data_IF_627904629308
#
_entry.id   IF_627904629308
#
_cell.length_a   1.000
_cell.length_b   1.000
_cell.length_c   1.000
_cell.angle_alpha   90.00
_cell.angle_beta   90.00
_cell.angle_gamma   90.00
#
_symmetry.space_group_name_H-M   'P 1'
#
loop_
_entity.id
_entity.type
_entity.pdbx_description
1 polymer ?
#
# COMPACT_ATOMS: atom_id res chain seq x y z
N UNK A 1 -2.16 -15.53 -28.98
CA UNK A 1 -3.78 -15.33 -28.22
C UNK A 1 -3.54 -16.16 -27.10
N UNK A 2 -2.87 -16.92 -26.95
CA UNK A 2 -2.73 -18.18 -25.61
C UNK A 2 -2.35 -17.62 -24.63
N UNK A 3 -1.02 -16.86 -25.00
CA UNK A 3 -0.11 -15.99 -23.54
C UNK A 3 -0.52 -15.01 -23.14
N UNK A 4 -1.84 -14.56 -23.42
CA UNK A 4 -1.80 -13.58 -22.80
C UNK A 4 -3.14 -13.57 -22.03
N UNK A 5 -4.21 -14.98 -22.43
CA UNK A 5 -5.12 -15.49 -21.54
C UNK A 5 -4.48 -16.51 -19.91
N UNK A 6 -3.44 -16.80 -20.04
CA UNK A 6 -2.11 -17.11 -19.05
C UNK A 6 -1.67 -16.24 -18.11
N UNK A 7 -1.39 -15.14 -18.71
CA UNK A 7 -1.07 -13.96 -17.98
C UNK A 7 -2.28 -13.44 -17.39
N UNK A 8 -3.67 -13.34 -17.88
CA UNK A 8 -4.95 -12.54 -17.09
C UNK A 8 -4.77 -13.72 -15.38
N UNK A 9 -5.30 -14.70 -15.72
CA UNK A 9 -5.68 -16.06 -15.12
C UNK A 9 -4.53 -15.85 -13.95
N UNK A 10 -2.80 -15.60 -14.31
CA UNK A 10 -2.32 -15.77 -13.35
C UNK A 10 -2.15 -14.53 -12.51
N UNK A 11 -2.76 -13.59 -12.84
CA UNK A 11 -2.99 -12.06 -11.92
C UNK A 11 -3.72 -12.22 -11.22
N UNK A 12 -5.08 -13.18 -11.52
CA UNK A 12 -6.22 -13.56 -11.23
C UNK A 12 -5.89 -14.42 -9.90
N UNK A 13 -4.92 -15.32 -10.11
CA UNK A 13 -4.88 -16.09 -9.21
C UNK A 13 -3.92 -15.83 -7.84
N UNK A 14 -2.85 -14.33 -8.23
CA UNK A 14 -2.36 -13.65 -7.74
C UNK A 14 -3.12 -13.06 -6.79
N UNK A 15 -4.18 -11.64 -6.92
CA UNK A 15 -5.72 -11.22 -6.57
C UNK A 15 -5.91 -12.11 -5.10
N UNK A 16 -6.43 -13.23 -6.34
CA UNK A 16 -7.24 -14.28 -4.86
C UNK A 16 -6.37 -14.49 -3.64
N UNK A 17 -5.09 -15.24 -4.06
CA UNK A 17 -4.03 -15.45 -3.08
C UNK A 17 -3.42 -14.22 -2.31
N UNK A 18 -3.60 -13.11 -2.81
CA UNK A 18 -3.27 -12.26 -1.42
C UNK A 18 -4.38 -11.86 -0.90
N UNK A 19 -5.04 -11.43 -1.11
CA UNK A 19 -6.69 -11.04 0.15
C UNK A 19 -7.04 -12.54 0.64
N UNK A 20 -6.73 -13.51 0.25
CA UNK A 20 -6.94 -14.80 1.61
C UNK A 20 -5.89 -14.84 2.39
N UNK A 21 -4.42 -14.32 1.82
CA UNK A 21 -3.40 -14.02 3.29
C UNK A 21 -3.84 -12.69 3.97
N UNK A 22 -4.50 -11.77 3.32
CA UNK A 22 -4.96 -10.82 4.26
C UNK A 22 -6.40 -10.88 4.83
N UNK A 23 -7.12 -11.80 4.29
CA UNK A 23 -8.22 -12.16 5.34
C UNK A 23 -7.70 -13.01 6.40
N UNK A 24 -6.92 -14.12 6.17
CA UNK A 24 -6.26 -15.08 7.07
C UNK A 24 -5.81 -14.16 8.43
N UNK A 25 -4.69 -13.38 8.24
CA UNK A 25 -4.04 -12.48 9.35
C UNK A 25 -4.65 -11.66 9.55
N UNK A 26 -5.96 -11.02 9.18
CA UNK A 26 -7.14 -10.38 10.16
C UNK A 26 -8.22 -11.02 11.27
N UNK A 27 -7.96 -12.66 10.36
CA UNK A 27 -8.69 -14.06 11.59
C UNK A 27 -8.10 -14.11 12.31
N UNK A 28 -6.53 -14.29 12.42
CA UNK A 28 -5.51 -14.29 13.78
C UNK A 28 -5.33 -13.16 14.14
N UNK A 29 -6.09 -12.07 14.38
CA UNK A 29 -6.07 -11.16 15.41
C UNK A 29 -4.33 -10.38 14.71
N UNK A 30 -3.51 -10.56 14.15
CA UNK A 30 -2.54 -9.48 13.42
C UNK A 30 -2.69 -8.71 12.58
N UNK A 31 -3.77 -8.54 12.40
CA UNK A 31 -4.55 -7.51 11.63
C UNK A 31 -5.62 -6.78 12.60
N UNK A 32 -5.94 -5.40 12.18
CA UNK A 32 -6.70 -4.52 12.67
C UNK A 32 -7.87 -3.91 11.84
N UNK A 33 -9.25 -4.33 12.33
CA UNK A 33 -10.05 -4.14 10.83
C UNK A 33 -9.38 -3.24 10.23
N UNK A 34 -9.08 -1.71 10.29
CA UNK A 34 -8.97 -0.81 10.00
C UNK A 34 -7.53 -1.21 8.92
N UNK A 35 -7.13 -1.91 9.68
CA UNK A 35 -5.72 -2.02 8.43
C UNK A 35 -5.74 -3.47 7.17
N UNK A 36 -6.82 -4.22 8.00
CA UNK A 36 -7.55 -5.43 7.10
C UNK A 36 -8.25 -4.33 5.80
N UNK A 37 -9.17 -3.71 6.02
CA UNK A 37 -9.61 -2.99 5.03
C UNK A 37 -9.39 -1.67 3.91
N UNK A 38 -7.78 -1.35 4.61
CA UNK A 38 -6.94 -0.75 3.64
C UNK A 38 -6.33 -1.31 2.86
N UNK A 39 -5.85 -2.35 3.39
CA UNK A 39 -4.82 -3.75 2.35
C UNK A 39 -5.83 -4.23 1.32
N UNK A 40 -6.88 -4.41 1.48
CA UNK A 40 -8.15 -5.33 0.61
C UNK A 40 -8.22 -3.78 -0.43
N UNK A 41 -8.48 -2.67 -0.10
CA UNK A 41 -9.04 -1.40 -0.70
C UNK A 41 -7.64 -1.27 -1.74
N UNK A 42 -6.26 -1.28 -0.88
CA UNK A 42 -5.28 -1.22 -1.93
C UNK A 42 -5.25 -1.83 -2.87
N UNK A 43 -5.09 -3.29 -2.46
CA UNK A 43 -5.06 -4.24 -3.63
C UNK A 43 -6.02 -4.51 -4.57
N UNK A 44 -6.98 -4.00 -4.14
CA UNK A 44 -8.57 -3.48 -5.38
C UNK A 44 -7.78 -2.28 -6.61
N UNK A 45 -7.20 -1.29 -5.99
CA UNK A 45 -6.71 -0.29 -6.43
C UNK A 45 -5.63 -0.64 -7.58
N UNK A 46 -4.93 -1.36 -6.89
CA UNK A 46 -3.76 -1.71 -7.73
C UNK A 46 -3.64 -2.66 -8.67
N UNK A 47 -4.42 -3.59 -8.46
CA UNK A 47 -5.46 -4.43 -9.43
C UNK A 47 -5.79 -3.90 -10.31
N UNK A 48 -6.69 -3.13 -10.60
CA UNK A 48 -7.35 -2.49 -11.29
C UNK A 48 -6.75 -1.41 -12.30
N UNK A 49 -5.02 -0.91 -11.59
CA UNK A 49 -4.29 0.11 -12.11
C UNK A 49 -4.26 1.73 -12.07
N UNK A 50 -5.59 1.61 -10.93
CA UNK A 50 -6.12 3.27 -10.60
C UNK A 50 -5.55 4.33 -9.52
N UNK A 51 -4.08 3.64 -9.28
CA UNK A 51 -3.49 4.27 -7.82
C UNK A 51 -2.61 4.83 -8.69
N UNK A 52 -1.92 6.31 -7.87
CA UNK A 52 -0.89 6.95 -8.40
C UNK A 52 -0.07 6.12 -8.14
N UNK A 53 1.35 6.26 -9.10
CA UNK A 53 2.67 5.68 -8.79
C UNK A 53 3.36 5.99 -7.99
N UNK A 54 3.26 7.44 -7.64
CA UNK A 54 3.90 7.79 -6.19
C UNK A 54 3.92 7.49 -5.04
N UNK A 55 2.56 7.18 -4.93
CA UNK A 55 2.23 6.88 -3.85
C UNK A 55 2.61 5.30 -3.53
N UNK A 56 2.37 4.27 -4.60
CA UNK A 56 3.41 3.26 -4.62
C UNK A 56 5.00 3.44 -4.40
N UNK A 57 5.65 4.11 -4.99
CA UNK A 57 6.69 4.32 -4.99
C UNK A 57 6.84 4.66 -3.16
N UNK A 58 6.28 5.93 -2.62
CA UNK A 58 6.42 6.30 -1.25
C UNK A 58 6.09 4.73 -0.19
N UNK A 59 5.12 4.21 -0.49
CA UNK A 59 4.82 2.91 0.63
C UNK A 59 6.24 1.73 0.28
N UNK A 60 6.32 1.61 -0.99
CA UNK A 60 8.08 0.77 -1.30
C UNK A 60 9.28 1.81 -0.22
N UNK A 61 9.40 2.75 -0.70
CA UNK A 61 10.74 3.66 0.14
C UNK A 61 10.77 3.07 1.81
N UNK A 62 9.17 3.42 2.00
CA UNK A 62 9.04 3.79 3.38
C UNK A 62 9.33 2.02 4.11
N UNK A 63 9.13 0.99 3.25
CA UNK A 63 9.39 -0.44 3.88
C UNK A 63 10.89 -0.85 3.36
N UNK A 64 11.50 0.17 3.06
CA UNK A 64 13.17 -0.09 2.46
C UNK A 64 13.64 0.29 3.07
N UNK A 65 13.48 1.56 4.11
CA UNK A 65 14.46 1.78 5.26
C UNK A 65 14.42 1.54 6.40
N UNK A 66 15.47 1.45 7.19
CA UNK A 66 15.49 1.20 8.42
C UNK A 66 15.30 2.72 9.25
N UNK A 67 13.67 2.45 9.27
CA UNK A 67 13.27 3.96 9.98
C UNK A 67 13.10 3.58 11.48
N UNK A 68 13.31 4.40 12.11
CA UNK A 68 12.92 4.28 13.90
C UNK A 68 11.39 4.10 13.94
N UNK A 69 10.42 3.49 14.84
CA UNK A 69 9.31 2.96 14.85
C UNK A 69 8.23 4.09 15.31
N UNK A 70 8.95 5.13 15.55
CA UNK A 70 8.21 6.15 15.65
C UNK A 70 7.88 7.01 14.79
N UNK A 71 8.63 6.60 13.42
CA UNK A 71 8.49 7.51 11.71
C UNK A 71 7.57 6.32 11.25
N UNK A 72 7.76 4.94 11.36
CA UNK A 72 7.38 3.75 11.17
C UNK A 72 5.43 3.90 11.51
N UNK A 73 5.76 3.98 12.56
CA UNK A 73 3.88 4.68 13.39
C UNK A 73 3.39 5.64 12.26
N UNK A 74 4.12 6.76 12.27
CA UNK A 74 3.73 7.98 11.86
C UNK A 74 3.38 7.97 10.43
N UNK A 75 3.84 7.06 9.81
CA UNK A 75 3.48 6.58 8.26
C UNK A 75 2.28 5.29 8.25
N UNK A 76 2.04 4.45 9.05
CA UNK A 76 0.78 4.03 9.18
C UNK A 76 -0.13 4.41 9.42
N UNK A 77 0.39 4.98 10.30
CA UNK A 77 -1.55 6.32 10.66
C UNK A 77 -1.76 6.99 9.29
N UNK A 78 -1.10 7.63 8.92
CA UNK A 78 -1.16 8.22 7.65
C UNK A 78 -1.71 7.78 6.27
N UNK A 79 -1.15 6.72 6.12
CA UNK A 79 -1.79 5.20 5.38
C UNK A 79 -3.12 5.15 5.66
N UNK A 80 -3.45 4.42 6.41
CA UNK A 80 -4.98 4.61 7.04
C UNK A 80 -5.47 5.59 7.01
N UNK A 81 -5.42 7.19 7.35
CA UNK A 81 -6.31 8.00 7.22
C UNK A 81 -6.35 8.39 5.77
N UNK A 82 -5.51 7.71 5.17
CA UNK A 82 -5.62 8.04 3.17
C UNK A 82 -6.67 7.44 2.70
N UNK A 83 -7.80 8.72 2.31
CA UNK A 83 -9.10 7.83 1.28
C UNK A 83 -8.59 7.55 0.06
N UNK A 84 -8.35 6.47 -0.30
CA UNK A 84 -7.87 5.94 -1.33
C UNK A 84 -8.69 5.79 -3.15
N UNK A 85 -9.92 6.71 -2.37
CA UNK A 85 -10.97 6.96 -3.43
C UNK A 85 -10.66 8.66 -3.76
N UNK A 86 -9.66 9.36 -2.84
CA UNK A 86 -9.59 10.62 -3.23
C UNK A 86 -8.53 11.34 -3.56
N UNK A 87 -8.29 11.34 -4.46
CA UNK A 87 -6.68 12.66 -5.24
C UNK A 87 -6.03 13.19 -4.62
N UNK A 88 -6.75 14.03 -3.85
CA UNK A 88 -6.15 14.82 -2.99
C UNK A 88 -5.91 14.38 -1.53
N UNK A 89 -6.56 13.51 -1.30
CA UNK A 89 -6.05 12.65 0.05
C UNK A 89 -4.99 12.12 -0.40
N UNK A 90 -4.83 11.33 -1.61
CA UNK A 90 -3.45 10.43 -1.39
C UNK A 90 -2.63 11.49 -1.83
N UNK A 91 -2.46 12.51 -2.78
CA UNK A 91 -1.94 13.31 -2.80
C UNK A 91 -1.26 14.41 -1.27
N UNK A 92 -1.64 14.77 -0.75
CA UNK A 92 -1.63 14.62 0.99
C UNK A 92 -0.36 13.86 1.42
N UNK A 93 -0.98 12.36 1.28
CA UNK A 93 -0.40 11.81 2.12
C UNK A 93 1.21 11.48 1.34
N UNK A 94 1.14 11.59 0.23
CA UNK A 94 2.55 10.80 -0.57
C UNK A 94 3.32 12.35 -0.13
N UNK A 95 3.01 13.83 -0.16
CA UNK A 95 3.75 14.69 0.47
C UNK A 95 4.48 14.22 1.50
N UNK A 96 3.12 14.36 2.66
CA UNK A 96 3.54 13.63 4.14
C UNK A 96 4.53 12.86 4.16
N UNK A 97 4.05 11.64 3.55
CA UNK A 97 5.44 10.80 3.81
C UNK A 97 6.37 10.98 3.16
N UNK A 98 6.63 11.22 1.94
CA UNK A 98 7.92 11.94 1.59
C UNK A 98 8.78 12.74 2.62
N UNK A 99 7.98 13.70 2.89
CA UNK A 99 8.58 14.78 4.25
C UNK A 99 9.57 14.45 5.00
N UNK A 100 8.91 13.05 5.91
CA UNK A 100 9.12 12.43 6.88
C UNK A 100 10.30 11.42 6.31
N UNK A 101 10.38 11.11 5.36
CA UNK A 101 11.40 9.80 4.71
C UNK A 101 12.56 11.07 4.01
N UNK A 102 12.06 12.33 3.98
CA UNK A 102 13.27 13.19 4.03
C UNK A 102 13.58 13.58 4.75
N UNK A 103 13.26 13.74 6.29
CA UNK A 103 13.83 14.31 7.79
C UNK A 103 14.58 13.38 7.97
N UNK A 104 14.71 12.12 7.41
CA UNK A 104 15.30 10.90 8.07
C UNK A 104 16.60 10.79 7.72
N UNK A 105 17.13 11.66 6.46
CA UNK A 105 18.19 11.69 5.86
C UNK A 105 17.43 10.46 4.85
N UNK A 106 16.90 10.44 4.82
CA UNK A 106 16.46 8.79 3.42
C UNK A 106 16.43 10.21 1.71
N UNK A 107 17.88 10.74 1.21
CA UNK A 107 17.74 11.30 -0.14
C UNK A 107 16.47 10.29 -1.09
N UNK A 108 15.18 10.77 -0.77
CA UNK A 108 14.47 10.07 -2.11
C UNK A 108 14.53 11.66 -3.47
N UNK A 109 15.90 10.57 -4.40
CA UNK A 109 16.41 11.08 -5.71
C UNK A 109 15.25 10.47 -6.78
#
# INVERSE_FOLDING_TARGET
MLCKMNEEIRIRKIYDETASVILHNAVNNRLSSEEMAFLLSLLDKVFNCTLPEAFLSVIKDSQNYDLNEEVKDIIKANMLATDLNNDQSIKSSVTAIRDLLSAQGVSTQ
#
